data_IF_436828326353
#
_entry.id   IF_436828326353
#
_cell.length_a   1.000
_cell.length_b   1.000
_cell.length_c   1.000
_cell.angle_alpha   90.00
_cell.angle_beta   90.00
_cell.angle_gamma   90.00
#
_symmetry.space_group_name_H-M   'P 1'
#
loop_
_entity.id
_entity.type
_entity.pdbx_description
1 polymer ?
#
# COMPACT_ATOMS: atom_id res chain seq x y z
N UNK A 1 -0.61 21.97 -4.78
CA UNK A 1 -0.58 21.22 -3.70
C UNK A 1 0.54 20.64 -3.88
N UNK A 2 0.72 19.52 -3.49
CA UNK A 2 2.32 18.38 -3.10
C UNK A 2 2.18 17.42 -4.21
N UNK A 3 1.26 17.24 -4.52
CA UNK A 3 0.78 15.92 -5.51
C UNK A 3 -0.09 16.19 -6.91
N UNK A 4 0.23 16.04 -7.94
CA UNK A 4 -0.17 16.22 -8.54
C UNK A 4 -0.68 15.04 -9.59
N UNK A 5 -2.32 14.80 -9.45
CA UNK A 5 -3.15 13.72 -10.45
C UNK A 5 -2.32 13.00 -11.31
N UNK A 6 -2.07 14.29 -12.28
CA UNK A 6 -1.77 14.21 -13.83
C UNK A 6 -0.65 13.86 -14.08
N UNK A 7 0.18 14.28 -13.07
CA UNK A 7 1.88 13.90 -13.11
C UNK A 7 2.07 12.53 -13.29
N UNK A 8 2.73 11.71 -13.99
CA UNK A 8 3.63 10.66 -13.39
C UNK A 8 4.36 10.46 -11.81
N UNK A 9 3.77 9.07 -11.45
CA UNK A 9 4.45 8.89 -10.34
C UNK A 9 5.80 8.79 -10.44
N UNK A 10 6.81 9.06 -11.22
CA UNK A 10 8.51 8.58 -11.45
C UNK A 10 8.39 10.28 -10.82
N UNK A 11 8.01 11.38 -11.06
CA UNK A 11 7.73 12.59 -10.87
C UNK A 11 8.83 12.84 -9.14
N UNK A 12 7.83 11.67 -8.63
CA UNK A 12 7.84 11.85 -7.05
C UNK A 12 8.80 10.95 -6.38
N UNK A 13 8.60 9.61 -7.18
CA UNK A 13 9.02 8.48 -7.05
C UNK A 13 10.16 7.71 -7.88
N UNK A 14 11.33 8.58 -8.39
CA UNK A 14 12.20 8.30 -9.38
C UNK A 14 12.34 6.62 -9.88
N UNK A 15 12.29 5.90 -8.68
CA UNK A 15 12.98 4.49 -9.14
C UNK A 15 11.66 3.51 -9.76
N UNK A 16 10.17 4.42 -9.77
CA UNK A 16 9.16 3.41 -10.06
C UNK A 16 9.22 3.49 -11.48
N UNK A 17 9.98 4.28 -12.28
CA UNK A 17 10.20 4.81 -13.74
C UNK A 17 10.37 3.41 -14.70
N UNK A 18 10.55 2.08 -14.06
CA UNK A 18 11.18 1.19 -15.02
C UNK A 18 10.40 0.06 -15.27
N UNK A 19 10.24 -1.10 -15.98
CA UNK A 19 9.41 -1.66 -16.66
C UNK A 19 7.92 -1.07 -16.94
N UNK A 20 7.97 -0.02 -18.17
CA UNK A 20 7.05 0.36 -18.29
C UNK A 20 6.22 1.44 -18.00
N UNK A 21 6.51 1.55 -16.57
CA UNK A 21 5.89 2.50 -15.45
C UNK A 21 6.24 4.04 -15.76
N UNK A 22 6.69 4.51 -16.59
CA UNK A 22 7.43 5.92 -16.99
C UNK A 22 5.98 6.67 -16.95
N UNK A 23 5.42 6.41 -17.27
CA UNK A 23 4.22 7.41 -17.89
C UNK A 23 3.05 6.99 -17.16
N UNK A 24 2.85 6.40 -16.07
CA UNK A 24 1.68 5.65 -14.82
C UNK A 24 1.71 7.17 -13.91
N UNK A 25 0.48 7.45 -13.90
CA UNK A 25 -0.04 9.44 -13.55
C UNK A 25 -0.40 8.46 -12.08
N UNK A 26 -0.57 9.53 -10.96
CA UNK A 26 -1.04 9.10 -9.44
C UNK A 26 -2.57 8.95 -9.84
N UNK A 27 -2.81 9.26 -10.46
CA UNK A 27 -4.59 9.13 -10.87
C UNK A 27 -4.83 7.76 -10.72
N UNK A 28 -3.83 6.91 -12.15
CA UNK A 28 -3.65 5.29 -12.32
C UNK A 28 -3.15 4.93 -11.02
N UNK A 29 -2.46 5.22 -10.76
CA UNK A 29 -2.18 4.39 -9.21
C UNK A 29 -3.03 4.81 -8.07
N UNK A 30 -3.47 6.19 -7.77
CA UNK A 30 -4.71 5.93 -6.90
C UNK A 30 -6.10 5.16 -7.15
N UNK A 31 -6.55 4.78 -8.34
CA UNK A 31 -7.43 4.30 -8.82
C UNK A 31 -7.21 2.56 -9.26
N UNK A 32 -6.58 2.00 -8.62
CA UNK A 32 -5.94 0.78 -8.69
C UNK A 32 -5.79 0.03 -10.36
N UNK A 33 -5.20 1.28 -11.01
CA UNK A 33 -4.92 1.12 -12.49
C UNK A 33 -3.87 0.75 -13.03
N UNK A 34 -2.41 0.83 -11.97
CA UNK A 34 -1.17 0.79 -12.27
C UNK A 34 -0.88 -0.50 -12.39
N UNK A 35 -1.32 -1.69 -12.55
CA UNK A 35 -0.87 -3.54 -12.44
C UNK A 35 -0.29 -3.94 -11.41
N UNK A 36 -0.09 -2.97 -10.34
CA UNK A 36 0.70 -3.84 -9.35
C UNK A 36 0.06 -4.13 -7.85
N UNK A 37 -1.21 -5.33 -8.25
CA UNK A 37 -2.03 -5.72 -7.07
C UNK A 37 -1.52 -6.50 -6.25
N UNK A 38 -0.04 -6.92 -6.41
CA UNK A 38 0.66 -8.15 -6.08
C UNK A 38 1.77 -8.15 -5.60
N UNK A 39 3.07 -8.15 -5.30
CA UNK A 39 4.83 -8.41 -5.46
C UNK A 39 4.62 -10.13 -5.66
N UNK A 40 5.60 -9.97 -7.02
CA UNK A 40 5.62 -11.02 -7.54
C UNK A 40 6.30 -12.53 -6.86
N UNK A 41 7.29 -11.69 -5.64
CA UNK A 41 8.29 -12.55 -4.66
C UNK A 41 7.64 -13.42 -3.73
N UNK A 42 8.18 -14.65 -3.30
CA UNK A 42 7.47 -14.97 -2.07
C UNK A 42 7.87 -14.37 -0.90
N UNK A 43 7.16 -13.81 -0.16
CA UNK A 43 6.99 -12.89 1.04
C UNK A 43 6.95 -13.73 2.22
N UNK A 44 7.26 -13.58 3.45
CA UNK A 44 7.61 -13.81 4.80
C UNK A 44 6.93 -12.70 5.24
N UNK A 45 6.28 -12.95 6.64
CA UNK A 45 5.76 -11.69 7.41
C UNK A 45 6.36 -10.21 7.71
N UNK A 46 7.86 -10.82 8.29
CA UNK A 46 8.65 -9.99 7.94
C UNK A 46 9.17 -9.01 6.81
N UNK A 47 8.84 -9.60 5.73
CA UNK A 47 9.09 -9.09 4.67
C UNK A 47 8.06 -8.23 4.32
N UNK A 48 6.85 -8.50 4.80
CA UNK A 48 5.60 -7.47 4.57
C UNK A 48 5.52 -6.44 5.04
N UNK A 49 6.26 -6.52 6.95
CA UNK A 49 6.41 -5.31 7.42
C UNK A 49 7.50 -4.44 7.84
N UNK A 50 8.54 -5.00 6.56
CA UNK A 50 9.16 -3.80 5.74
C UNK A 50 8.52 -2.78 4.76
N UNK A 51 8.75 -1.82 5.02
CA UNK A 51 8.28 -1.30 4.50
C UNK A 51 8.92 -0.84 3.03
N UNK A 52 10.28 -0.54 3.51
CA UNK A 52 11.06 -0.28 2.41
C UNK A 52 11.39 -1.74 1.25
N UNK A 53 11.12 -2.75 1.88
CA UNK A 53 11.37 -4.14 1.04
C UNK A 53 10.33 -3.95 -0.09
N UNK A 54 8.83 -3.75 0.75
CA UNK A 54 7.76 -3.92 -0.04
C UNK A 54 7.68 -2.51 -1.26
N UNK A 55 8.02 -1.28 -1.29
CA UNK A 55 7.97 -0.50 -1.58
C UNK A 55 9.32 -0.45 -3.07
N UNK A 56 10.16 -0.92 -2.50
CA UNK A 56 11.53 -1.15 -3.55
C UNK A 56 10.91 -2.40 -4.34
N UNK A 57 10.05 -3.28 -3.98
CA UNK A 57 9.80 -4.17 -5.03
C UNK A 57 8.84 -3.65 -5.65
N UNK A 58 7.87 -3.24 -5.11
CA UNK A 58 6.70 -2.54 -6.13
C UNK A 58 7.38 -1.53 -7.34
N UNK A 59 8.19 -0.69 -6.92
CA UNK A 59 8.96 0.46 -7.69
C UNK A 59 9.99 -0.54 -8.68
N UNK A 60 10.56 -1.82 -8.40
CA UNK A 60 11.02 -2.44 -9.55
C UNK A 60 9.81 -3.60 -10.21
N UNK A 61 9.38 -4.13 -9.71
CA UNK A 61 8.24 -5.03 -10.64
C UNK A 61 7.35 -4.57 -11.72
N UNK A 62 7.58 -5.13 -12.68
CA UNK A 62 6.22 -4.84 -14.18
C UNK A 62 5.00 -4.90 -13.63
N UNK A 63 4.42 -3.98 -14.29
CA UNK A 63 2.80 -4.65 -14.01
C UNK A 63 2.26 -5.64 -14.87
N UNK A 64 1.20 -6.20 -14.17
CA UNK A 64 0.87 -7.75 -14.33
C UNK A 64 -0.19 -7.33 -15.84
N UNK A 65 -0.95 -5.80 -15.89
CA UNK A 65 -1.39 -5.78 -17.65
C UNK A 65 -0.74 -4.25 -17.70
N UNK A 66 -1.17 -3.90 -18.67
CA UNK A 66 -0.64 -2.59 -19.30
C UNK A 66 -1.34 -1.53 -18.29
N UNK A 67 -0.55 -0.79 -18.07
CA UNK A 67 -1.33 0.46 -16.66
C UNK A 67 -2.65 1.43 -17.80
N UNK A 68 -3.61 1.34 -17.32
CA UNK A 68 -4.48 2.49 -17.53
C UNK A 68 -5.67 1.55 -18.34
N UNK A 69 -5.32 0.84 -18.99
CA UNK A 69 -6.15 0.07 -19.87
C UNK A 69 -7.60 -0.86 -18.88
N UNK A 70 -7.01 -1.33 -17.59
CA UNK A 70 -8.26 -1.75 -16.65
C UNK A 70 -8.28 -1.62 -15.35
N UNK A 71 -8.60 -2.43 -14.54
CA UNK A 71 -8.24 -1.85 -12.63
C UNK A 71 -8.65 -3.35 -12.26
N UNK A 72 -7.79 -3.32 -10.81
CA UNK A 72 -8.08 -4.86 -10.38
C UNK A 72 -7.57 -4.77 -9.23
N UNK A 73 -8.23 -4.77 -8.04
CA UNK A 73 -8.20 -4.51 -6.19
C UNK A 73 -6.56 -4.38 -5.87
N UNK A 74 -6.12 -3.53 -5.55
CA UNK A 74 -4.53 -3.62 -4.82
C UNK A 74 -4.75 -3.93 -3.63
N UNK A 75 -5.09 -5.37 -2.58
CA UNK A 75 -6.06 -5.57 -1.74
C UNK A 75 -5.26 -4.90 -0.67
N UNK A 76 -3.53 -5.40 -0.94
CA UNK A 76 -2.93 -5.10 0.08
C UNK A 76 -1.39 -4.17 -0.42
N UNK A 77 -1.20 -3.75 -1.32
CA UNK A 77 -0.12 -3.17 -2.01
C UNK A 77 -0.76 -1.31 -2.30
N UNK A 78 -1.50 -1.59 -2.19
CA UNK A 78 -2.12 0.14 -2.48
C UNK A 78 -1.80 1.13 -0.97
N UNK A 79 -1.69 0.50 0.26
CA UNK A 79 -1.22 1.18 1.04
C UNK A 79 0.33 1.46 1.00
N UNK A 80 1.14 0.72 0.50
CA UNK A 80 2.02 0.66 0.34
C UNK A 80 2.47 1.76 -0.82
N UNK A 81 1.53 1.51 -1.96
CA UNK A 81 1.88 2.55 -3.04
C UNK A 81 1.51 4.22 -2.57
N UNK A 82 0.36 4.12 -2.38
CA UNK A 82 -0.07 5.53 -1.68
C UNK A 82 0.80 6.66 -0.65
N UNK A 83 1.01 5.50 0.40
CA UNK A 83 1.87 5.89 1.70
C UNK A 83 3.13 6.46 1.44
N UNK A 84 3.42 5.58 -0.22
CA UNK A 84 5.46 5.78 -0.13
C UNK A 84 4.85 7.29 -0.94
N UNK A 85 4.09 7.85 -2.17
CA UNK A 85 3.52 9.03 -2.64
C UNK A 85 3.57 10.30 -1.35
N UNK A 86 3.43 9.94 -0.53
CA UNK A 86 3.18 10.75 0.69
C UNK A 86 4.19 10.38 1.68
N UNK A 87 4.85 10.01 1.61
CA UNK A 87 6.20 10.26 2.27
C UNK A 87 7.14 11.06 1.53
N UNK A 88 7.31 10.66 0.39
CA UNK A 88 7.87 11.11 -0.99
C UNK A 88 7.27 12.84 -1.05
N UNK A 89 6.00 13.38 -0.92
CA UNK A 89 5.61 14.68 -1.43
C UNK A 89 5.66 15.22 0.12
N UNK A 90 5.66 14.58 0.91
CA UNK A 90 5.43 15.67 2.15
C UNK A 90 6.87 16.18 2.59
N UNK A 91 6.40 17.85 2.96
CA UNK A 91 8.01 18.58 3.01
C UNK A 91 8.82 18.25 4.13
N UNK A 92 8.27 17.53 5.05
CA UNK A 92 8.99 16.71 6.40
C UNK A 92 9.51 15.45 5.97
N UNK A 93 9.17 14.73 5.30
CA UNK A 93 9.34 13.57 4.56
C UNK A 93 9.32 12.85 5.60
N UNK A 94 7.82 12.68 6.71
CA UNK A 94 7.69 11.87 7.62
C UNK A 94 6.96 10.51 7.24
N UNK A 95 7.17 9.44 8.06
CA UNK A 95 6.58 8.29 7.68
C UNK A 95 5.35 8.47 7.72
N UNK A 96 4.68 7.40 6.51
CA UNK A 96 3.20 7.40 6.55
C UNK A 96 2.17 7.35 7.85
N UNK A 97 2.84 6.87 8.79
CA UNK A 97 2.18 6.56 10.05
C UNK A 97 2.38 7.80 10.68
N UNK A 98 3.38 9.02 10.92
CA UNK A 98 3.15 9.61 11.56
C UNK A 98 2.50 10.80 10.57
N UNK A 99 2.56 11.11 9.33
CA UNK A 99 1.96 11.75 9.12
C UNK A 99 -0.11 11.54 8.92
N UNK A 100 -0.16 10.57 8.99
CA UNK A 100 -1.78 10.04 8.81
C UNK A 100 -2.03 10.94 10.74
N UNK A 101 -1.44 10.69 11.97
CA UNK A 101 -1.68 11.55 12.84
C UNK A 101 -1.78 12.35 12.58
N UNK A 102 -0.66 13.22 12.06
CA UNK A 102 -0.51 14.80 12.62
C UNK A 102 -1.79 15.45 11.37
N UNK A 103 -1.80 15.14 10.77
CA UNK A 103 -2.53 15.60 9.60
C UNK A 103 -4.42 15.38 9.50
N UNK A 104 -4.58 14.00 9.94
CA UNK A 104 -5.72 13.26 9.95
C UNK A 104 -6.45 12.93 11.12
N UNK A 105 -5.58 12.43 12.32
CA UNK A 105 -6.41 12.28 13.49
C UNK A 105 -4.92 11.61 14.40
N UNK A 106 -4.75 12.47 15.53
CA UNK A 106 -3.90 11.80 16.26
C UNK A 106 -4.16 10.46 17.22
N UNK A 107 -5.64 9.84 16.86
CA UNK A 107 -5.70 8.34 17.68
C UNK A 107 -6.31 8.01 16.41
N UNK A 108 -6.06 8.04 15.26
CA UNK A 108 -5.72 7.07 13.97
C UNK A 108 -4.29 6.21 13.73
N UNK A 109 -4.30 5.16 14.41
CA UNK A 109 -2.88 5.06 13.89
C UNK A 109 -3.14 3.41 12.99
N UNK A 110 -1.29 3.95 12.26
CA UNK A 110 -0.84 2.91 11.09
C UNK A 110 0.07 2.39 11.67
N UNK A 111 -0.28 1.19 12.16
CA UNK A 111 0.97 0.56 12.96
C UNK A 111 0.75 0.94 14.35
N UNK A 112 0.80 0.00 15.40
CA UNK A 112 1.10 0.00 16.73
C UNK A 112 2.59 0.07 17.32
N UNK A 113 2.95 1.37 18.36
CA UNK A 113 4.59 0.59 18.97
C UNK A 113 4.38 0.78 19.75
N UNK A 114 3.58 1.85 20.54
CA UNK A 114 3.04 2.01 22.10
C UNK A 114 2.56 1.35 22.95
N UNK A 115 3.06 0.33 23.40
CA UNK A 115 2.54 -0.32 24.37
C UNK A 115 0.98 0.06 25.22
N UNK A 116 1.27 1.54 25.54
CA UNK A 116 -0.06 1.94 26.05
C UNK A 116 -1.72 1.60 25.14
N UNK A 117 -0.72 2.50 23.93
CA UNK A 117 -2.08 2.34 22.82
C UNK A 117 -2.57 0.63 22.38
N UNK A 118 -1.64 -0.01 22.72
CA UNK A 118 -2.04 -1.64 23.01
C UNK A 118 -3.11 -1.96 23.86
N UNK A 119 -3.13 -1.34 24.74
CA UNK A 119 -3.64 -1.51 25.82
C UNK A 119 -5.52 -0.99 25.26
N UNK A 120 -5.54 -0.76 24.59
CA UNK A 120 -6.85 -0.05 23.99
C UNK A 120 -6.73 -0.99 22.62
N UNK A 121 -6.66 -1.85 22.31
CA UNK A 121 -6.46 -2.48 21.47
C UNK A 121 -7.74 -3.56 21.55
N UNK A 122 -9.07 -3.14 20.66
CA UNK A 122 -10.01 -4.79 20.93
C UNK A 122 -9.74 -5.86 20.03
N UNK A 123 -9.54 -6.95 20.53
CA UNK A 123 -9.20 -8.15 19.83
C UNK A 123 -10.30 -8.31 18.41
N UNK A 124 -10.13 -8.60 17.30
CA UNK A 124 -10.67 -8.71 16.08
C UNK A 124 -11.25 -10.36 16.09
N UNK A 125 -11.96 -11.14 16.53
CA UNK A 125 -12.50 -12.26 16.61
C UNK A 125 -13.30 -12.18 15.62
N UNK A 126 -12.59 -13.20 14.28
CA UNK A 126 -13.49 -14.15 13.11
C UNK A 126 -14.11 -15.12 13.76
N UNK A 127 -15.70 -14.73 13.27
CA UNK A 127 -16.84 -15.80 13.03
C UNK A 127 -16.60 -17.15 12.76
N UNK A 128 -16.07 -17.66 13.66
CA UNK A 128 -15.90 -18.98 12.88
C UNK A 128 -17.68 -19.74 12.57
N UNK A 129 -17.47 -19.92 11.46
CA UNK A 129 -18.89 -20.81 10.83
C UNK A 129 -18.56 -22.23 11.44
N UNK A 130 -18.45 -22.75 12.57
CA UNK A 130 -18.45 -24.25 12.43
C UNK A 130 -19.65 -25.23 12.12
N UNK A 131 -19.41 -26.24 10.89
CA UNK A 131 -20.31 -26.72 10.23
C UNK A 131 -20.48 -26.45 8.73
N UNK A 132 -19.51 -26.94 7.79
CA UNK A 132 -19.38 -27.36 6.53
C UNK A 132 -18.77 -28.42 6.53
N UNK A 133 -18.89 -29.91 7.06
CA UNK A 133 -18.50 -30.97 6.65
C UNK A 133 -19.70 -32.09 7.43
N UNK A 134 -20.85 -32.03 6.47
CA UNK A 134 -21.57 -33.45 6.44
C UNK A 134 -21.12 -33.75 5.34
N UNK A 135 -20.18 -34.63 5.31
CA UNK A 135 -19.92 -35.35 4.05
C UNK A 135 -21.65 -36.53 3.60
N UNK A 136 -22.00 -35.92 2.51
CA UNK A 136 -23.26 -37.05 2.02
C UNK A 136 -22.83 -38.84 2.69
N UNK A 137 -23.81 -39.32 3.24
CA UNK A 137 -23.74 -40.72 3.45
C UNK A 137 -24.64 -41.61 2.17
#
# INVERSE_FOLDING_TARGET
GWLDYEAPVAKYWPEFSVNGKENITVSQLMSHRAGLPCVDEQLTLNDVLDWTRITSLLAKQKPHWEPGTTHGYHAYTFGFLAGELVQRVDPQHRSYSQFVRDELDPEFYVGVSDNNVEARVAPLFAKVRKNILKATS
#
